data_IF_159422283141
#
_entry.id   IF_159422283141
#
_cell.length_a   1.000
_cell.length_b   1.000
_cell.length_c   1.000
_cell.angle_alpha   90.00
_cell.angle_beta   90.00
_cell.angle_gamma   90.00
#
_symmetry.space_group_name_H-M   'P 1'
#
loop_
_entity.id
_entity.type
_entity.pdbx_description
1 polymer ?
#
# COMPACT_ATOMS: atom_id res chain seq x y z
N UNK A 1 -46.91 1.16 23.54
CA UNK A 1 -46.95 0.09 22.29
C UNK A 1 -46.37 1.18 21.59
N UNK A 2 -46.89 1.80 21.09
CA UNK A 2 -46.25 2.80 19.79
C UNK A 2 -45.07 3.24 20.26
N UNK A 3 -44.63 3.85 21.18
CA UNK A 3 -43.44 4.67 22.19
C UNK A 3 -42.28 3.14 21.78
N UNK A 4 -42.65 1.77 22.62
CA UNK A 4 -42.01 0.70 22.49
C UNK A 4 -41.66 0.40 20.96
N UNK A 5 -42.36 0.39 19.67
CA UNK A 5 -42.30 -0.01 18.44
C UNK A 5 -41.34 1.19 17.82
N UNK A 6 -41.17 2.30 18.35
CA UNK A 6 -40.60 3.27 17.79
C UNK A 6 -39.02 3.45 18.65
N UNK A 7 -38.88 2.44 19.25
CA UNK A 7 -37.78 2.76 20.31
C UNK A 7 -36.79 1.44 19.55
N UNK A 8 -37.81 0.20 19.67
CA UNK A 8 -36.80 -0.61 19.10
C UNK A 8 -36.61 -0.58 17.23
N UNK A 9 -37.06 0.01 16.40
CA UNK A 9 -36.99 0.75 15.26
C UNK A 9 -35.77 1.59 15.13
N UNK A 10 -35.44 2.58 16.21
CA UNK A 10 -34.49 3.23 16.18
C UNK A 10 -32.99 2.19 16.63
N UNK A 11 -33.45 1.59 18.05
CA UNK A 11 -32.22 0.58 18.25
C UNK A 11 -31.60 -0.12 16.77
N UNK A 12 -32.87 -0.86 16.39
CA UNK A 12 -32.27 -1.39 14.79
C UNK A 12 -31.85 -0.97 14.11
N UNK A 13 -32.34 0.15 13.57
CA UNK A 13 -31.65 0.84 12.40
C UNK A 13 -29.83 1.42 13.12
N UNK A 14 -30.11 2.03 14.38
CA UNK A 14 -28.31 1.75 14.90
C UNK A 14 -27.47 0.46 15.09
N UNK A 15 -28.26 -0.88 15.04
CA UNK A 15 -27.17 -1.96 15.65
C UNK A 15 -27.10 -2.15 13.41
N UNK A 16 -27.41 -1.54 13.19
CA UNK A 16 -26.87 -1.94 11.20
C UNK A 16 -25.99 -0.78 10.78
N UNK A 17 -26.01 0.55 11.22
CA UNK A 17 -24.85 1.29 11.08
C UNK A 17 -23.69 1.19 12.08
N UNK A 18 -23.81 0.65 12.69
CA UNK A 18 -22.49 0.09 13.73
C UNK A 18 -22.08 -0.89 13.02
N UNK A 19 -22.77 -2.02 12.74
CA UNK A 19 -21.57 -3.49 12.28
C UNK A 19 -21.75 -2.57 10.84
N UNK A 20 -21.72 -1.76 10.19
CA UNK A 20 -21.20 -1.14 8.90
C UNK A 20 -20.12 -0.47 8.79
N UNK A 21 -19.91 0.52 10.08
CA UNK A 21 -18.61 1.22 10.36
C UNK A 21 -17.71 0.13 10.84
N UNK A 22 -17.99 -0.89 11.80
CA UNK A 22 -17.17 -2.30 12.09
C UNK A 22 -16.59 -2.59 11.55
N UNK A 23 -17.39 -2.87 10.30
CA UNK A 23 -16.91 -3.73 8.50
C UNK A 23 -15.84 -3.42 7.99
N UNK A 24 -15.79 -1.86 7.76
CA UNK A 24 -15.49 -0.81 7.17
C UNK A 24 -14.08 -0.75 8.30
N UNK A 25 -14.27 -0.64 9.55
CA UNK A 25 -12.98 -0.06 10.22
C UNK A 25 -12.13 -1.66 10.01
N UNK A 26 -12.32 -2.47 10.29
CA UNK A 26 -11.57 -4.15 10.08
C UNK A 26 -11.14 -3.76 8.68
N UNK A 27 -12.07 -3.44 7.64
CA UNK A 27 -11.38 -3.63 6.16
C UNK A 27 -9.97 -2.22 6.14
N UNK A 28 -10.49 -1.40 6.85
CA UNK A 28 -9.11 -0.40 6.79
C UNK A 28 -7.85 -0.79 7.93
N UNK A 29 -8.52 -1.36 8.79
CA UNK A 29 -6.70 -1.76 9.84
C UNK A 29 -6.09 -2.87 8.72
N UNK A 30 -7.02 -4.05 8.22
CA UNK A 30 -6.49 -4.73 7.58
C UNK A 30 -5.93 -4.34 5.85
N UNK A 31 -6.29 -3.61 5.25
CA UNK A 31 -5.30 -2.39 4.25
C UNK A 31 -4.37 -1.50 5.14
N UNK A 32 -3.89 -1.18 6.21
CA UNK A 32 -3.17 -0.33 7.12
C UNK A 32 -2.06 -1.49 7.35
N UNK A 33 -2.15 -2.69 7.67
CA UNK A 33 -1.49 -3.75 7.97
C UNK A 33 -0.55 -3.93 6.68
N UNK A 34 -1.41 -4.20 5.80
CA UNK A 34 -0.66 -4.96 4.19
C UNK A 34 0.19 -3.93 3.73
N UNK A 35 -0.31 -2.09 4.09
CA UNK A 35 0.68 -1.12 3.60
C UNK A 35 1.92 -1.07 4.11
N UNK A 36 1.63 -1.61 5.73
CA UNK A 36 3.08 -0.86 6.90
C UNK A 36 4.18 -2.62 6.47
N UNK A 37 3.47 -4.25 6.07
CA UNK A 37 4.12 -4.83 5.32
C UNK A 37 4.59 -4.80 4.08
N UNK A 38 4.22 -4.24 3.41
CA UNK A 38 4.67 -3.67 2.08
C UNK A 38 5.75 -3.11 1.64
N UNK A 39 5.68 -1.44 2.97
CA UNK A 39 7.08 -0.66 2.70
C UNK A 39 8.06 -1.22 3.44
N UNK A 40 7.42 -2.17 4.41
CA UNK A 40 9.18 -2.93 5.13
C UNK A 40 9.76 -3.93 3.76
N UNK A 41 8.77 -4.88 3.08
CA UNK A 41 9.80 -5.65 2.28
C UNK A 41 10.56 -5.06 1.10
N UNK A 42 9.27 -3.18 0.45
CA UNK A 42 10.16 -2.42 -0.20
C UNK A 42 11.68 -1.94 0.40
N UNK A 43 11.35 -1.73 1.50
CA UNK A 43 12.88 -1.12 2.17
C UNK A 43 14.22 -2.37 2.04
N UNK A 44 13.35 -3.58 2.64
CA UNK A 44 14.29 -4.45 2.74
C UNK A 44 14.51 -5.23 1.13
N UNK A 45 14.03 -4.91 -0.06
CA UNK A 45 14.36 -5.44 -1.18
C UNK A 45 15.26 -4.59 -1.79
N UNK A 46 15.46 -3.45 -1.67
CA UNK A 46 15.54 -1.95 -1.84
C UNK A 46 16.95 -1.56 -0.62
N UNK A 47 17.04 -2.13 -0.49
CA UNK A 47 18.50 -2.00 0.93
C UNK A 47 20.09 -2.51 0.22
N UNK A 48 20.59 -1.43 0.16
CA UNK A 48 21.87 -1.80 -0.87
C UNK A 48 22.70 -2.74 -0.53
N UNK A 49 22.75 -3.66 0.79
CA UNK A 49 23.52 -4.25 1.02
C UNK A 49 22.69 -5.87 0.76
N UNK A 50 21.74 -5.73 0.54
CA UNK A 50 20.70 -7.07 0.01
C UNK A 50 21.45 -6.86 -1.46
N UNK A 51 20.54 -5.98 -2.16
CA UNK A 51 21.38 -6.45 -3.81
C UNK A 51 22.36 -6.76 -4.21
N UNK A 52 23.66 -6.02 -3.11
CA UNK A 52 25.07 -6.32 -3.45
C UNK A 52 25.50 -7.36 -3.09
N UNK A 53 24.78 -8.15 -1.98
CA UNK A 53 24.87 -9.50 -1.75
C UNK A 53 24.77 -10.57 -2.94
N UNK A 54 23.29 -10.27 -3.45
CA UNK A 54 22.96 -10.59 -4.59
C UNK A 54 23.78 -10.63 -5.67
N UNK A 55 23.78 -9.76 -6.25
CA UNK A 55 24.93 -9.41 -7.11
C UNK A 55 26.22 -10.28 -6.94
N UNK A 56 26.65 -9.59 -5.91
CA UNK A 56 28.09 -11.04 -5.94
C UNK A 56 28.29 -12.65 -5.78
N UNK A 57 27.04 -12.39 -4.91
CA UNK A 57 27.14 -14.63 -5.08
C UNK A 57 26.33 -14.91 -5.63
N UNK A 58 25.27 -14.90 -6.40
CA UNK A 58 24.64 -15.12 -7.33
C UNK A 58 24.91 -14.70 -8.43
N UNK A 59 24.86 -13.56 -9.24
CA UNK A 59 25.64 -13.12 -10.28
C UNK A 59 26.80 -13.03 -10.61
N UNK A 60 27.96 -13.04 -9.72
CA UNK A 60 29.22 -12.83 -10.00
C UNK A 60 29.99 -11.90 -10.16
N UNK A 61 29.22 -10.65 -9.71
CA UNK A 61 29.53 -9.04 -10.38
C UNK A 61 30.47 -8.81 -9.36
N UNK A 62 31.03 -7.42 -9.97
CA UNK A 62 32.54 -7.72 -9.17
C UNK A 62 31.84 -5.65 -9.45
N UNK A 63 32.92 -4.75 -8.51
CA UNK A 63 32.08 -2.87 -8.46
C UNK A 63 33.22 -2.73 -9.43
N UNK A 64 32.63 -1.92 -10.62
CA UNK A 64 33.17 -1.01 -11.60
C UNK A 64 34.38 -0.52 -11.09
N UNK A 65 35.56 -0.21 -11.80
CA UNK A 65 36.48 1.04 -11.81
C UNK A 65 35.43 2.55 -12.21
N UNK A 66 35.95 3.53 -11.41
CA UNK A 66 35.76 4.68 -11.89
C UNK A 66 35.58 4.67 -13.77
N UNK A 67 36.60 4.76 -14.05
CA UNK A 67 36.55 5.07 -15.94
C UNK A 67 35.68 3.97 -16.36
N UNK A 68 34.61 3.12 -15.49
CA UNK A 68 33.95 2.47 -16.19
C UNK A 68 32.40 2.78 -15.80
N UNK A 69 32.37 3.72 -14.39
CA UNK A 69 31.26 4.54 -14.54
C UNK A 69 30.76 5.83 -15.83
N UNK A 70 29.59 5.85 -16.09
CA UNK A 70 29.00 6.55 -17.17
C UNK A 70 28.03 7.22 -15.84
N UNK A 71 28.05 8.66 -15.44
CA UNK A 71 26.87 9.77 -14.60
C UNK A 71 25.53 9.69 -15.95
N UNK A 72 24.04 9.26 -15.50
CA UNK A 72 23.16 10.05 -16.52
C UNK A 72 22.74 10.88 -15.60
N UNK A 73 22.43 11.67 -16.63
CA UNK A 73 21.73 12.92 -15.91
C UNK A 73 19.97 12.75 -15.58
N UNK A 74 19.70 12.94 -14.63
CA UNK A 74 18.26 12.61 -13.98
C UNK A 74 17.09 13.05 -14.53
N UNK A 75 16.33 12.09 -15.53
CA UNK A 75 15.22 12.84 -16.14
C UNK A 75 14.62 13.28 -14.78
N UNK A 76 13.95 13.80 -14.29
CA UNK A 76 13.23 13.95 -13.97
C UNK A 76 11.48 12.78 -14.21
N UNK A 77 10.98 12.17 -13.27
CA UNK A 77 10.39 11.27 -13.60
C UNK A 77 8.61 12.22 -13.58
N UNK A 78 8.27 12.17 -14.44
CA UNK A 78 6.98 13.58 -15.56
C UNK A 78 6.07 13.04 -13.56
N UNK A 79 5.36 14.41 -13.17
CA UNK A 79 4.41 14.25 -12.19
C UNK A 79 3.61 13.13 -12.67
N UNK A 80 2.97 12.45 -11.43
CA UNK A 80 1.75 11.52 -11.47
C UNK A 80 0.96 12.29 -12.17
N UNK A 81 0.05 11.60 -13.24
CA UNK A 81 -1.41 12.15 -13.83
C UNK A 81 -2.36 12.37 -12.78
N UNK A 82 -2.67 13.80 -12.55
CA UNK A 82 -3.65 14.32 -11.73
C UNK A 82 -4.69 13.65 -12.10
N UNK A 83 -5.38 12.38 -12.81
CA UNK A 83 -6.54 12.19 -12.80
C UNK A 83 -6.12 10.50 -13.82
N UNK A 84 -6.21 9.37 -12.16
CA UNK A 84 -6.15 7.89 -12.96
C UNK A 84 -7.50 8.04 -13.11
N UNK A 85 -8.00 7.90 -14.46
CA UNK A 85 -9.98 7.42 -14.36
C UNK A 85 -9.42 5.77 -14.54
N UNK A 86 -9.77 5.38 -13.44
CA UNK A 86 -9.60 3.66 -13.91
C UNK A 86 -11.40 3.61 -14.05
N UNK A 87 -11.61 3.04 -15.56
CA UNK A 87 -12.54 2.75 -16.23
C UNK A 87 -12.97 1.22 -15.37
N UNK A 88 -13.33 1.02 -14.15
CA UNK A 88 -14.39 -0.46 -13.83
C UNK A 88 -15.59 -0.49 -14.61
N UNK A 89 -15.40 -1.69 -15.65
CA UNK A 89 -15.93 -1.88 -16.26
C UNK A 89 -17.37 -2.86 -15.62
N UNK A 90 -18.04 -2.65 -15.55
CA UNK A 90 -19.82 -3.55 -14.96
C UNK A 90 -20.00 -4.39 -15.57
#
# INVERSE_FOLDING_TARGET
VVVILFSEWKNFELIRHGYRIEDLRKEHEKAESANRHLRLEIETLTSPKRIERFATEQLNLVVPSQDQAIVLERVEVAPPPDTAIVATRR
#
